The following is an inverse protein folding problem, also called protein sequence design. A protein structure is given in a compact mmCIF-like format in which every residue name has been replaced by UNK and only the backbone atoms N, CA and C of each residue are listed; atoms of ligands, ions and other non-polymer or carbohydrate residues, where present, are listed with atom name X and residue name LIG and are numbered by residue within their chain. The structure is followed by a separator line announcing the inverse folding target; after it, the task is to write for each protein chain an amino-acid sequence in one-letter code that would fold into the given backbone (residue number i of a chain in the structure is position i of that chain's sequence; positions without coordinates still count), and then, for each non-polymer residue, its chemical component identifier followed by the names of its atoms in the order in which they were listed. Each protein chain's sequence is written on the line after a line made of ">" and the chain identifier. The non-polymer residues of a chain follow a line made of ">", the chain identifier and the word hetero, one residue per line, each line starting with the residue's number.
data_IF_803910261992
#
_entry.id   IF_803910261992
#
_cell.length_a   1.000
_cell.length_b   1.000
_cell.length_c   1.000
_cell.angle_alpha   90.00
_cell.angle_beta   90.00
_cell.angle_gamma   90.00
#
_symmetry.space_group_name_H-M   'P 1'
#
loop_
_entity.id
_entity.type
_entity.pdbx_description
1 polymer ?
#
# COMPACT_ATOMS: atom_id res chain seq x y z
N UNK A 1 -44.11 12.71 -29.84
CA UNK A 1 -43.62 11.32 -29.40
C UNK A 1 -41.65 11.38 -30.10
N UNK A 2 -40.77 11.96 -28.28
CA UNK A 2 -40.90 11.12 -27.55
C UNK A 2 -40.46 9.78 -28.28
N UNK A 3 -39.01 9.33 -28.75
CA UNK A 3 -37.76 8.20 -28.64
C UNK A 3 -36.32 9.55 -27.42
N UNK A 4 -36.55 9.21 -25.96
CA UNK A 4 -35.60 8.68 -25.46
C UNK A 4 -34.47 7.96 -26.01
N UNK A 5 -33.33 7.79 -25.93
CA UNK A 5 -31.99 6.65 -26.02
C UNK A 5 -31.39 6.96 -25.12
N UNK A 6 -31.60 6.79 -23.75
CA UNK A 6 -30.53 5.55 -22.92
C UNK A 6 -29.24 5.92 -22.56
N UNK A 7 -29.32 6.50 -21.45
CA UNK A 7 -28.00 5.73 -20.76
C UNK A 7 -26.72 5.14 -20.95
N UNK A 8 -25.75 5.87 -20.71
CA UNK A 8 -24.70 5.23 -21.08
C UNK A 8 -24.16 4.86 -19.77
N UNK A 9 -24.38 4.05 -19.28
CA UNK A 9 -24.35 3.08 -18.12
C UNK A 9 -23.14 3.57 -17.47
N UNK A 10 -23.32 3.96 -16.04
CA UNK A 10 -22.15 3.61 -14.91
C UNK A 10 -20.92 2.84 -14.77
N UNK A 11 -19.80 3.58 -14.93
CA UNK A 11 -18.51 3.05 -14.81
C UNK A 11 -17.48 3.51 -14.23
N UNK A 12 -17.58 4.58 -13.55
CA UNK A 12 -17.09 5.32 -12.96
C UNK A 12 -17.14 4.77 -11.55
N UNK A 13 -15.94 4.05 -11.51
CA UNK A 13 -15.96 3.46 -10.14
C UNK A 13 -15.09 4.21 -9.45
N UNK A 14 -16.06 5.18 -8.57
CA UNK A 14 -14.85 6.58 -7.86
C UNK A 14 -13.58 5.48 -7.17
N UNK A 15 -11.92 5.77 -7.88
CA UNK A 15 -11.01 4.94 -7.08
C UNK A 15 -11.47 5.78 -5.68
N UNK A 16 -11.70 4.67 -4.52
CA UNK A 16 -11.53 5.86 -3.14
C UNK A 16 -10.12 6.06 -2.92
N UNK A 17 -9.88 7.32 -2.56
CA UNK A 17 -8.96 8.06 -2.49
C UNK A 17 -8.61 7.62 -1.20
N UNK A 18 -7.94 6.61 -0.62
CA UNK A 18 -7.33 6.12 0.03
C UNK A 18 -6.87 6.83 1.09
N UNK A 19 -5.85 7.51 0.56
CA UNK A 19 -5.65 8.85 1.49
C UNK A 19 -6.18 9.64 2.21
N UNK A 20 -7.32 10.02 1.52
CA UNK A 20 -8.60 11.48 1.71
C UNK A 20 -9.04 10.68 2.97
N UNK A 21 -9.62 9.48 2.90
CA UNK A 21 -10.18 8.77 4.10
C UNK A 21 -9.70 8.47 5.43
N UNK A 22 -7.57 8.66 5.31
CA UNK A 22 -7.10 9.48 6.51
C UNK A 22 -7.26 10.38 7.25
N UNK A 23 -7.67 10.58 8.45
CA UNK A 23 -7.58 12.01 9.47
C UNK A 23 -6.21 12.58 9.09
N UNK A 24 -6.19 13.71 9.55
CA UNK A 24 -4.70 14.62 9.58
C UNK A 24 -4.08 14.03 10.28
N UNK A 25 -4.43 13.49 11.56
CA UNK A 25 -3.40 12.57 12.88
C UNK A 25 -2.96 11.42 12.05
N UNK A 26 -4.19 10.68 11.58
CA UNK A 26 -3.50 9.20 10.91
C UNK A 26 -2.27 9.68 9.82
N UNK A 27 -2.83 10.43 8.87
CA UNK A 27 -1.61 10.91 7.71
C UNK A 27 -0.07 10.89 8.06
N UNK A 28 -0.38 11.95 9.23
CA UNK A 28 1.43 11.82 9.97
C UNK A 28 1.57 11.07 10.81
N UNK A 29 0.94 10.25 11.03
CA UNK A 29 1.76 8.88 12.18
C UNK A 29 2.75 8.53 11.86
N UNK A 30 3.55 8.51 12.69
CA UNK A 30 5.38 7.56 11.83
C UNK A 30 4.90 5.81 11.95
N UNK A 31 5.45 5.68 11.31
CA UNK A 31 5.24 3.99 11.12
C UNK A 31 6.20 3.32 12.01
N UNK A 32 6.23 2.95 13.21
CA UNK A 32 7.13 2.30 13.66
C UNK A 32 7.22 0.46 12.97
N UNK A 33 8.61 -0.09 13.38
CA UNK A 33 8.56 -1.33 13.12
C UNK A 33 7.51 -2.87 13.53
N UNK A 34 7.02 -1.97 14.72
CA UNK A 34 6.01 -3.13 14.92
C UNK A 34 4.64 -2.66 14.54
N UNK A 35 4.66 -1.30 14.20
CA UNK A 35 3.46 -1.45 13.43
C UNK A 35 3.59 -1.84 11.72
N UNK A 36 4.12 -2.35 11.25
CA UNK A 36 5.06 -2.84 10.03
C UNK A 36 4.43 -4.15 9.98
N UNK A 37 4.02 -5.21 11.00
CA UNK A 37 3.70 -6.02 11.05
C UNK A 37 2.03 -6.23 10.58
N UNK A 38 1.66 -5.04 10.95
CA UNK A 38 0.13 -4.84 10.72
C UNK A 38 -0.21 -4.94 9.17
N UNK A 39 0.40 -4.83 8.35
CA UNK A 39 0.75 -4.49 7.29
C UNK A 39 1.27 -5.62 5.88
N UNK A 40 2.00 -6.36 6.86
CA UNK A 40 2.62 -7.65 5.61
C UNK A 40 1.95 -8.74 5.09
N UNK A 41 0.07 -8.25 4.49
CA UNK A 41 -0.21 -9.02 3.72
C UNK A 41 -0.79 -7.99 3.13
N UNK A 42 -0.71 -6.98 3.12
CA UNK A 42 -1.27 -5.93 2.22
C UNK A 42 -1.01 -5.59 0.53
N UNK A 43 -0.12 -6.40 0.51
CA UNK A 43 0.36 -6.49 -1.40
C UNK A 43 0.40 -8.01 -1.10
N UNK A 44 -0.18 -8.74 -2.31
CA UNK A 44 0.38 -10.29 -2.79
C UNK A 44 1.62 -10.31 -2.96
N UNK A 45 1.03 -11.30 -4.13
CA UNK A 45 3.01 -11.82 -5.18
C UNK A 45 3.62 -10.54 -5.78
N UNK A 46 3.09 -9.40 -5.59
CA UNK A 46 3.67 -8.31 -6.32
C UNK A 46 4.75 -7.30 -5.82
N UNK A 47 5.86 -8.30 -5.14
CA UNK A 47 6.96 -7.09 -3.98
C UNK A 47 7.76 -6.12 -5.30
N UNK A 48 7.71 -6.49 -6.39
CA UNK A 48 8.26 -5.58 -7.45
C UNK A 48 7.76 -4.70 -7.84
N UNK A 49 6.52 -4.50 -7.90
CA UNK A 49 5.36 -3.22 -8.49
C UNK A 49 5.75 -2.52 -6.94
N UNK A 50 5.36 -3.29 -5.83
CA UNK A 50 5.12 -2.27 -4.68
C UNK A 50 6.50 -1.67 -4.23
N UNK A 51 7.88 -2.64 -4.17
CA UNK A 51 9.07 -1.94 -3.77
C UNK A 51 9.54 -0.70 -4.62
N UNK A 52 9.19 -1.02 -6.37
CA UNK A 52 9.68 0.06 -7.56
C UNK A 52 8.40 1.56 -6.23
N UNK A 53 7.13 1.56 -6.56
CA UNK A 53 6.05 1.95 -5.70
C UNK A 53 6.93 3.02 -4.36
N UNK A 54 7.45 2.09 -3.50
CA UNK A 54 8.37 2.78 -2.45
C UNK A 54 9.55 3.02 -2.37
N UNK A 55 9.96 3.41 -3.82
CA UNK A 55 11.43 3.91 -4.40
C UNK A 55 12.79 3.11 -4.22
N UNK A 56 12.58 1.66 -3.55
CA UNK A 56 13.34 0.68 -3.45
C UNK A 56 14.48 0.67 -4.72
N UNK A 57 15.55 0.00 -4.37
CA UNK A 57 16.69 -0.23 -5.78
C UNK A 57 16.17 -1.89 -6.10
N UNK A 58 16.40 -1.60 -7.46
CA UNK A 58 16.01 -3.15 -7.69
C UNK A 58 16.83 -4.07 -7.05
N UNK A 59 17.81 -4.18 -6.55
CA UNK A 59 18.71 -5.11 -5.69
C UNK A 59 18.37 -5.66 -4.67
N UNK A 60 17.73 -4.37 -4.05
CA UNK A 60 17.10 -4.27 -2.77
C UNK A 60 15.84 -5.32 -2.94
N UNK A 61 15.28 -5.28 -3.74
CA UNK A 61 13.80 -6.07 -4.10
C UNK A 61 14.42 -7.26 -4.05
N UNK A 62 15.45 -7.76 -5.25
CA UNK A 62 15.75 -8.91 -5.48
C UNK A 62 16.16 -9.84 -4.44
N UNK A 63 17.19 -9.36 -4.06
CA UNK A 63 17.57 -9.58 -2.10
C UNK A 63 16.45 -10.33 -0.96
N UNK A 64 15.34 -9.18 -1.40
CA UNK A 64 14.66 -9.42 -0.33
C UNK A 64 13.22 -10.67 -1.19
N UNK A 65 13.36 -10.97 -2.20
CA UNK A 65 13.06 -12.23 -2.91
C UNK A 65 13.71 -13.39 -2.85
N UNK A 66 14.79 -12.93 -2.88
CA UNK A 66 15.42 -14.55 -2.68
C UNK A 66 15.91 -15.18 -1.34
N UNK A 67 16.11 -14.18 -0.51
CA UNK A 67 15.93 -14.65 1.30
C UNK A 67 15.08 -14.81 1.57
N UNK A 68 13.93 -14.66 1.38
CA UNK A 68 12.30 -15.26 2.04
C UNK A 68 11.71 -15.79 0.53
N UNK A 69 12.35 -16.76 0.08
CA UNK A 69 11.48 -17.65 -1.15
C UNK A 69 9.89 -18.05 -0.99
N UNK A 70 10.42 -18.70 0.34
CA UNK A 70 9.15 -19.28 0.77
C UNK A 70 8.30 -18.88 1.31
N UNK A 71 8.21 -17.12 1.87
CA UNK A 71 7.01 -16.71 2.50
C UNK A 71 6.80 -15.13 2.11
N UNK A 72 5.94 -15.04 1.29
CA UNK A 72 4.96 -13.65 0.62
C UNK A 72 5.06 -12.77 1.52
N UNK A 73 4.50 -13.31 2.69
CA UNK A 73 3.93 -12.05 3.42
C UNK A 73 5.58 -11.49 4.81
N UNK A 74 6.75 -12.21 4.49
CA UNK A 74 8.14 -12.05 4.95
C UNK A 74 8.17 -11.27 3.80
N UNK A 75 8.55 -11.28 3.01
CA UNK A 75 9.43 -10.69 1.92
C UNK A 75 8.41 -8.86 1.26
N UNK A 76 7.07 -8.70 1.78
CA UNK A 76 6.72 -7.79 1.96
C UNK A 76 6.52 -7.19 2.88
N UNK A 77 6.70 -8.05 4.56
CA UNK A 77 7.19 -7.02 5.25
C UNK A 77 8.93 -6.62 5.24
N UNK A 78 9.75 -7.31 5.10
CA UNK A 78 10.93 -7.08 5.08
C UNK A 78 11.05 -5.90 4.15
N UNK A 79 10.57 -5.51 3.05
CA UNK A 79 10.43 -3.96 1.76
C UNK A 79 9.56 -2.95 2.53
N UNK A 80 8.69 -3.49 3.19
CA UNK A 80 8.42 -2.21 3.88
C UNK A 80 9.47 -2.15 4.74
N UNK A 81 10.04 -2.63 6.35
CA UNK A 81 10.87 -2.20 6.75
C UNK A 81 12.11 -1.39 6.33
N UNK A 82 12.52 -2.20 5.08
CA UNK A 82 13.99 -1.23 4.13
C UNK A 82 13.25 0.12 3.88
N UNK A 83 12.06 0.34 3.06
CA UNK A 83 11.62 1.77 3.13
C UNK A 83 11.49 2.53 4.37
N UNK A 84 11.15 1.83 5.17
CA UNK A 84 10.74 2.33 6.63
C UNK A 84 12.23 3.17 7.10
N UNK A 85 13.18 1.88 7.39
CA UNK A 85 14.43 2.55 7.48
C UNK A 85 15.51 3.58 6.51
N UNK A 86 14.96 3.47 5.56
CA UNK A 86 15.66 4.50 4.34
C UNK A 86 14.80 5.90 4.60
N UNK A 87 13.71 6.10 5.06
CA UNK A 87 12.83 7.08 5.43
C UNK A 87 12.31 7.61 6.57
N UNK A 88 13.16 7.33 7.70
CA UNK A 88 12.94 7.56 9.06
C UNK A 88 11.87 7.82 9.84
N UNK A 89 11.89 9.02 10.21
CA UNK A 89 10.57 10.04 10.60
C UNK A 89 9.54 10.43 9.69
N UNK A 90 9.99 10.67 8.29
CA UNK A 90 9.13 10.55 6.68
C UNK A 90 8.41 9.14 6.92
N UNK A 91 8.58 7.99 7.56
CA UNK A 91 7.38 6.87 7.30
C UNK A 91 6.36 6.98 7.68
N UNK A 92 5.70 8.03 7.87
CA UNK A 92 3.87 8.09 8.08
C UNK A 92 3.37 7.36 7.11
N UNK A 93 2.16 7.17 7.70
CA UNK A 93 1.08 6.19 7.34
C UNK A 93 0.36 7.00 6.14
N UNK A 94 0.54 8.14 5.85
CA UNK A 94 0.42 9.09 4.31
C UNK A 94 0.89 8.74 3.47
N UNK A 95 2.82 8.82 3.45
CA UNK A 95 3.50 8.68 2.66
C UNK A 95 3.13 6.74 1.98
N UNK A 96 3.50 6.18 3.29
CA UNK A 96 2.66 4.96 2.95
C UNK A 96 1.72 3.92 1.80
N UNK A 97 0.48 4.96 2.05
CA UNK A 97 -0.55 4.78 1.91
C UNK A 97 -0.88 5.04 0.30
N UNK A 98 0.18 6.30 0.53
CA UNK A 98 0.45 6.93 -1.04
C UNK A 98 1.35 5.65 -2.06
N UNK A 99 2.09 5.37 -1.37
CA UNK A 99 3.11 4.11 -1.81
C UNK A 99 2.57 2.95 -2.42
N UNK A 100 1.21 2.41 -2.01
CA UNK A 100 0.02 1.44 -1.97
C UNK A 100 -0.86 1.74 -2.98
N UNK A 101 -1.07 3.29 -3.21
CA UNK A 101 -2.04 3.76 -4.30
C UNK A 101 -1.55 4.00 -5.67
N UNK A 102 0.37 3.60 -5.20
CA UNK A 102 0.97 4.48 -6.78
C UNK A 102 1.55 2.97 -7.51
N UNK A 103 1.46 1.58 -5.84
CA UNK A 103 1.52 0.14 -6.43
C UNK A 103 0.21 -0.57 -7.20
N UNK A 104 -0.80 -0.23 -6.88
CA UNK A 104 -2.11 -0.32 -7.19
C UNK A 104 -2.59 0.05 -8.90
N UNK A 105 -2.40 1.52 -8.56
CA UNK A 105 -2.12 2.39 -9.96
C UNK A 105 -1.07 1.31 -11.39
N UNK A 106 -0.05 1.06 -10.31
CA UNK A 106 0.90 0.26 -11.50
C UNK A 106 0.94 -1.66 -11.67
N UNK A 107 -0.76 -1.89 -11.38
CA UNK A 107 -0.94 -2.97 -11.24
C UNK A 107 -0.62 -4.33 -10.53
N UNK A 108 -0.55 -3.81 -9.37
CA UNK A 108 -0.34 -4.93 -7.93
C UNK A 108 -1.74 -4.81 -7.34
N UNK A 109 -2.18 -6.00 -6.58
CA UNK A 109 -2.85 -6.34 -5.91
C UNK A 109 -2.73 -5.71 -4.75
N UNK A 110 -3.77 -5.07 -4.14
CA UNK A 110 -3.73 -4.57 -2.71
C UNK A 110 -5.05 -5.01 -1.74
N UNK A 111 -4.20 -5.06 -0.79
CA UNK A 111 -6.17 -5.49 0.30
C UNK A 111 -6.31 -4.29 1.00
N UNK A 112 -7.06 -3.98 0.41
CA UNK A 112 -7.13 -2.43 1.43
C UNK A 112 -8.32 -2.57 2.81
N UNK A 113 -8.93 -3.73 2.80
CA UNK A 113 -9.46 -4.40 3.88
C UNK A 113 -8.11 -4.52 4.76
N UNK A 114 -7.58 -4.84 4.73
CA UNK A 114 -6.34 -5.44 5.51
C UNK A 114 -5.17 -4.26 5.99
N UNK A 115 -5.12 -3.35 4.63
CA UNK A 115 -5.23 -2.06 5.13
C UNK A 115 -5.73 -1.36 6.11
N UNK A 116 -6.93 -1.09 5.88
CA UNK A 116 -8.08 -0.37 6.86
C UNK A 116 -7.95 -1.08 8.30
N UNK A 117 -7.80 -2.27 8.90
CA UNK A 117 -7.42 -2.81 9.61
C UNK A 117 -6.44 -2.46 10.38
N UNK A 118 -5.41 -2.76 9.58
CA UNK A 118 -3.79 -2.26 9.77
C UNK A 118 -4.21 -0.54 10.78
N UNK A 119 -4.57 0.42 9.94
CA UNK A 119 -4.40 1.98 10.68
C UNK A 119 -5.47 1.75 11.45
N UNK A 120 -6.59 0.91 11.70
CA UNK A 120 -7.22 0.58 13.28
C UNK A 120 -6.31 0.46 14.29
N UNK A 121 -5.51 -0.23 14.08
CA UNK A 121 -4.99 -0.99 15.13
C UNK A 121 -3.53 -0.32 15.04
N UNK A 122 -2.98 0.41 14.79
CA UNK A 122 -1.63 1.40 14.98
C UNK A 122 -2.08 2.88 15.43
N UNK A 123 -3.13 2.96 15.20
CA UNK A 123 -3.67 5.09 15.65
C UNK A 123 -5.16 4.85 16.35
N UNK A 124 -5.50 3.80 17.37
CA UNK A 124 -6.25 3.49 18.15
C UNK A 124 -5.35 3.79 19.62
#
# INVERSE_FOLDING_TARGET
>A
EKLESTEITENNQAVLDHLTSLTDNQKTHVLTEINLLKFNKVVGSDIEIFGKALQLKQADIDSTRMENSNSVATQIHKIILKWRNRNGKMATLGTFTKSLMDAEAAGASVDWDVFDQGVKEVTS
#
